data_IF_088589567051
#
_entry.id   IF_088589567051
#
_cell.length_a   1.000
_cell.length_b   1.000
_cell.length_c   1.000
_cell.angle_alpha   90.00
_cell.angle_beta   90.00
_cell.angle_gamma   90.00
#
_symmetry.space_group_name_H-M   'P 1'
#
loop_
_entity.id
_entity.type
_entity.pdbx_description
1 polymer ?
#
# COMPACT_ATOMS: atom_id res chain seq x y z
N UNK A 1 68.99 -23.40 -4.56
CA UNK A 1 68.07 -24.77 -5.57
C UNK A 1 66.60 -24.64 -5.33
N UNK A 2 65.45 -24.82 -6.22
CA UNK A 2 65.58 -23.97 -8.05
C UNK A 2 64.29 -23.71 -8.31
N UNK A 3 63.75 -23.06 -9.09
CA UNK A 3 62.90 -22.90 -9.97
C UNK A 3 61.96 -24.55 -10.20
N UNK A 4 60.70 -24.08 -10.00
CA UNK A 4 59.75 -24.27 -11.40
C UNK A 4 58.52 -23.80 -11.40
N UNK A 5 58.15 -22.61 -12.05
CA UNK A 5 57.63 -21.98 -12.36
C UNK A 5 56.65 -22.64 -13.40
N UNK A 6 55.29 -22.82 -13.65
CA UNK A 6 54.42 -23.70 -14.74
C UNK A 6 54.18 -22.41 -15.23
N UNK A 7 54.52 -22.39 -16.34
CA UNK A 7 54.34 -21.13 -17.40
C UNK A 7 52.80 -21.60 -18.36
N UNK A 8 51.70 -21.14 -17.60
CA UNK A 8 50.17 -21.62 -18.37
C UNK A 8 50.38 -20.88 -19.69
N UNK A 9 50.75 -20.93 -21.02
CA UNK A 9 50.52 -20.58 -21.83
C UNK A 9 49.28 -20.02 -22.38
N UNK A 10 49.01 -19.13 -21.89
CA UNK A 10 47.29 -18.57 -22.34
C UNK A 10 47.13 -18.86 -24.16
N UNK A 11 47.48 -19.93 -25.13
CA UNK A 11 46.83 -19.77 -26.45
C UNK A 11 45.56 -19.06 -26.52
N UNK A 12 45.84 -17.59 -26.96
CA UNK A 12 44.32 -16.97 -27.25
C UNK A 12 44.41 -17.45 -28.65
N UNK A 13 43.18 -17.78 -29.18
CA UNK A 13 42.56 -18.32 -30.28
C UNK A 13 42.66 -17.01 -31.56
N UNK A 14 43.22 -17.86 -32.61
CA UNK A 14 43.47 -16.60 -33.06
C UNK A 14 41.73 -15.83 -33.61
N UNK A 15 41.79 -14.73 -34.29
CA UNK A 15 40.61 -14.02 -34.29
C UNK A 15 39.60 -14.75 -35.59
N UNK A 16 39.07 -15.58 -35.37
CA UNK A 16 38.01 -16.44 -36.51
C UNK A 16 37.84 -15.18 -36.94
N UNK A 17 37.70 -15.46 -38.56
CA UNK A 17 37.82 -14.52 -39.79
C UNK A 17 36.22 -14.44 -39.53
N UNK A 18 35.98 -13.01 -38.87
CA UNK A 18 34.29 -12.45 -38.89
C UNK A 18 34.04 -13.05 -40.37
N UNK A 19 32.96 -14.10 -40.49
CA UNK A 19 32.20 -14.17 -41.61
C UNK A 19 31.27 -12.86 -41.86
N UNK A 20 31.65 -12.22 -42.52
CA UNK A 20 30.15 -11.40 -43.08
C UNK A 20 29.44 -11.91 -43.53
N UNK A 21 28.54 -11.77 -43.23
CA UNK A 21 26.82 -12.56 -43.92
C UNK A 21 26.76 -11.79 -45.28
N UNK A 22 26.30 -12.01 -46.21
CA UNK A 22 25.93 -11.42 -47.41
C UNK A 22 24.75 -10.62 -47.22
N UNK A 23 24.47 -9.36 -48.40
CA UNK A 23 24.06 -8.66 -47.99
C UNK A 23 22.06 -9.13 -48.27
N UNK A 24 22.45 -10.08 -48.89
CA UNK A 24 20.87 -10.03 -49.50
C UNK A 24 20.23 -11.00 -48.39
N UNK A 25 20.49 -11.10 -47.04
CA UNK A 25 19.82 -11.69 -46.30
C UNK A 25 18.91 -11.24 -44.60
N UNK A 26 18.85 -10.11 -44.98
CA UNK A 26 18.57 -8.90 -43.81
C UNK A 26 16.97 -9.11 -43.64
N UNK A 27 16.09 -9.27 -44.43
CA UNK A 27 14.70 -9.10 -44.60
C UNK A 27 14.05 -10.14 -44.30
N UNK A 28 14.53 -11.18 -44.23
CA UNK A 28 13.43 -12.86 -43.61
C UNK A 28 13.73 -12.87 -41.78
N UNK A 29 14.65 -12.35 -41.44
CA UNK A 29 14.91 -12.08 -39.80
C UNK A 29 14.13 -10.81 -39.50
N UNK A 30 13.96 -9.95 -40.31
CA UNK A 30 13.47 -8.77 -39.73
C UNK A 30 11.85 -9.07 -40.11
N UNK A 31 11.25 -9.70 -40.73
CA UNK A 31 10.09 -10.39 -40.91
C UNK A 31 9.69 -11.57 -39.88
N UNK A 32 10.46 -12.13 -39.84
CA UNK A 32 10.45 -13.45 -38.53
C UNK A 32 10.38 -12.37 -37.60
N UNK A 33 11.05 -11.27 -37.04
CA UNK A 33 11.15 -10.73 -35.66
C UNK A 33 9.08 -10.07 -35.59
N UNK A 34 8.88 -9.17 -36.95
CA UNK A 34 7.60 -8.29 -36.87
C UNK A 34 6.75 -9.65 -36.67
N UNK A 35 6.36 -10.80 -36.88
CA UNK A 35 5.69 -11.58 -36.62
C UNK A 35 5.80 -12.28 -35.86
N UNK A 36 7.01 -12.58 -34.77
CA UNK A 36 7.24 -12.67 -33.22
C UNK A 36 6.31 -11.68 -32.90
N UNK A 37 7.15 -10.38 -32.97
CA UNK A 37 6.43 -9.50 -31.83
C UNK A 37 4.52 -9.27 -31.70
N UNK A 38 4.36 -9.34 -33.47
CA UNK A 38 2.71 -9.25 -33.30
C UNK A 38 1.95 -10.95 -32.93
N UNK A 39 2.57 -11.78 -33.31
CA UNK A 39 2.28 -13.07 -32.46
C UNK A 39 2.25 -12.42 -31.35
N UNK A 40 3.34 -12.20 -30.01
CA UNK A 40 3.31 -11.98 -28.64
C UNK A 40 2.18 -11.06 -28.36
N UNK A 41 2.00 -10.10 -29.19
CA UNK A 41 0.90 -8.62 -28.85
C UNK A 41 -0.63 -9.66 -29.00
N UNK A 42 -0.99 -10.57 -29.97
CA UNK A 42 -1.78 -11.40 -30.20
C UNK A 42 -2.29 -12.03 -28.98
N UNK A 43 -1.08 -12.92 -28.70
CA UNK A 43 -0.69 -13.54 -27.26
C UNK A 43 -1.25 -12.99 -26.65
N UNK A 44 -0.48 -11.65 -25.71
CA UNK A 44 -0.91 -11.02 -24.96
C UNK A 44 -2.27 -10.13 -24.49
N UNK A 45 -2.94 -10.33 -26.44
CA UNK A 45 -4.68 -9.22 -26.57
C UNK A 45 -5.55 -10.53 -25.72
N UNK A 46 -5.21 -11.69 -26.37
CA UNK A 46 -6.63 -13.29 -26.34
C UNK A 46 -6.24 -14.04 -25.39
N UNK A 47 -5.27 -13.79 -24.67
CA UNK A 47 -4.72 -14.47 -23.33
C UNK A 47 -5.01 -13.24 -22.07
N UNK A 48 -5.86 -12.76 -21.71
CA UNK A 48 -6.79 -12.04 -20.35
C UNK A 48 -6.20 -13.03 -19.29
N UNK A 49 -5.24 -14.08 -19.10
CA UNK A 49 -4.76 -14.33 -18.16
C UNK A 49 -4.25 -13.61 -16.90
N UNK A 50 -3.81 -12.23 -17.17
CA UNK A 50 -3.43 -11.43 -16.50
C UNK A 50 -4.54 -10.28 -16.52
N UNK A 51 -5.36 -10.28 -16.62
CA UNK A 51 -6.96 -9.98 -16.37
C UNK A 51 -7.26 -10.15 -14.96
N UNK A 52 -6.93 -9.49 -13.88
CA UNK A 52 -7.36 -8.91 -12.59
C UNK A 52 -8.61 -9.07 -12.44
N UNK A 53 -9.88 -9.58 -13.20
CA UNK A 53 -11.31 -9.52 -13.11
C UNK A 53 -11.85 -10.79 -12.22
N UNK A 54 -10.69 -11.71 -11.94
CA UNK A 54 -11.17 -13.29 -11.53
C UNK A 54 -10.79 -12.59 -9.78
N UNK A 55 -9.68 -11.99 -9.45
CA UNK A 55 -9.30 -11.77 -8.51
C UNK A 55 -10.43 -10.91 -7.57
N UNK A 56 -10.89 -10.04 -8.40
CA UNK A 56 -12.09 -9.00 -7.96
C UNK A 56 -13.49 -9.76 -7.58
N UNK A 57 -13.97 -10.54 -8.06
CA UNK A 57 -15.18 -11.47 -7.79
C UNK A 57 -15.03 -12.15 -6.59
N UNK A 58 -13.74 -12.52 -6.22
CA UNK A 58 -14.06 -13.18 -4.26
C UNK A 58 -13.70 -12.55 -3.45
N UNK A 59 -13.48 -11.32 -3.70
CA UNK A 59 -13.67 -10.20 -2.57
C UNK A 59 -15.64 -10.32 -2.12
N UNK A 60 -15.87 -11.15 -0.94
CA UNK A 60 -16.87 -11.36 -0.10
C UNK A 60 -16.66 -9.31 0.04
N UNK A 61 -17.62 -9.12 -0.66
CA UNK A 61 -18.18 -7.79 -0.68
C UNK A 61 -19.12 -7.59 1.04
N UNK A 62 -18.54 -8.13 2.32
CA UNK A 62 -18.89 -7.88 3.42
C UNK A 62 -18.76 -6.41 3.22
N UNK A 63 -19.01 -5.51 2.72
CA UNK A 63 -19.72 -4.39 3.51
C UNK A 63 -19.77 -4.17 4.48
N UNK A 64 -19.14 -4.10 5.47
CA UNK A 64 -19.95 -3.84 6.98
C UNK A 64 -20.77 -2.90 6.92
N UNK A 65 -21.82 -3.48 6.84
CA UNK A 65 -23.16 -2.77 6.86
C UNK A 65 -23.17 -1.88 7.91
N UNK A 66 -23.35 -0.18 7.39
CA UNK A 66 -23.49 0.38 9.03
C UNK A 66 -24.54 -0.29 9.79
N UNK A 67 -24.51 -0.20 10.65
CA UNK A 67 -25.73 -0.54 11.72
C UNK A 67 -26.92 0.51 11.07
N UNK A 68 -27.44 -0.50 11.09
CA UNK A 68 -28.69 0.73 11.01
C UNK A 68 -29.26 1.64 11.45
N UNK A 69 -28.61 1.83 12.72
CA UNK A 69 -28.63 3.38 13.70
C UNK A 69 -27.22 4.18 12.74
N UNK A 70 -27.24 4.78 11.98
CA UNK A 70 -26.51 5.58 11.26
C UNK A 70 -27.07 7.21 12.10
N UNK A 71 -27.49 7.10 12.80
CA UNK A 71 -27.80 8.56 13.92
C UNK A 71 -26.90 8.38 15.16
N UNK A 72 -25.84 7.46 15.39
CA UNK A 72 -24.90 7.21 16.59
C UNK A 72 -23.90 7.29 16.11
N UNK A 73 -23.39 6.95 15.03
CA UNK A 73 -22.54 6.69 14.81
C UNK A 73 -21.90 8.11 13.80
N UNK A 74 -22.61 8.95 13.63
CA UNK A 74 -22.58 10.56 12.81
C UNK A 74 -22.58 11.09 13.92
N UNK A 75 -22.83 10.90 14.82
CA UNK A 75 -22.75 11.88 16.22
C UNK A 75 -21.62 11.92 16.85
N UNK A 76 -21.09 10.48 17.15
CA UNK A 76 -19.91 10.32 17.54
C UNK A 76 -18.20 10.62 17.13
N UNK A 77 -18.39 10.49 15.86
CA UNK A 77 -17.28 10.94 14.46
C UNK A 77 -17.05 12.60 14.63
N UNK A 78 -18.08 12.97 14.76
CA UNK A 78 -18.47 14.68 14.49
C UNK A 78 -18.23 15.03 16.35
N UNK A 79 -18.52 14.64 17.65
CA UNK A 79 -18.37 14.81 18.59
C UNK A 79 -16.75 14.51 19.18
N UNK A 80 -16.17 13.43 19.04
CA UNK A 80 -14.61 13.13 19.07
C UNK A 80 -13.58 14.48 17.69
N UNK A 81 -14.31 14.87 16.66
CA UNK A 81 -13.57 15.49 16.11
C UNK A 81 -13.80 17.09 16.46
N UNK A 82 -14.70 17.26 17.03
CA UNK A 82 -15.11 18.74 17.97
C UNK A 82 -14.08 18.61 19.20
N UNK A 83 -14.06 17.85 19.96
CA UNK A 83 -13.37 17.44 21.08
C UNK A 83 -11.67 17.97 20.69
N UNK A 84 -11.54 17.08 19.75
CA UNK A 84 -10.10 17.16 19.48
C UNK A 84 -9.77 18.80 18.97
N UNK A 85 -10.94 19.45 18.18
CA UNK A 85 -10.50 20.48 17.25
C UNK A 85 -9.68 21.57 17.81
N UNK A 86 -9.87 21.85 19.23
CA UNK A 86 -8.57 22.82 19.86
C UNK A 86 -7.11 22.63 20.07
N UNK A 87 -7.32 21.22 19.65
CA UNK A 87 -5.77 21.22 20.39
C UNK A 87 -4.90 20.65 18.92
N UNK A 88 -5.93 20.27 17.28
CA UNK A 88 -5.08 20.20 16.00
C UNK A 88 -4.12 21.14 15.96
N UNK A 89 -2.94 20.71 15.70
CA UNK A 89 -1.44 20.80 14.84
C UNK A 89 -1.98 21.85 13.39
N UNK A 90 -1.82 23.33 13.22
CA UNK A 90 -2.18 23.88 12.30
C UNK A 90 -1.15 22.62 11.01
N UNK A 91 -1.73 22.81 9.61
CA UNK A 91 -1.27 21.81 8.95
C UNK A 91 -0.26 22.98 8.78
N UNK A 92 -0.07 24.50 8.17
CA UNK A 92 1.14 25.26 7.54
C UNK A 92 1.92 25.67 8.48
N UNK A 93 1.90 25.20 9.84
CA UNK A 93 3.07 25.68 11.11
C UNK A 93 4.12 25.31 10.52
N UNK A 94 5.37 26.25 10.55
CA UNK A 94 6.64 25.45 9.86
C UNK A 94 7.00 24.65 11.03
N UNK A 95 6.58 24.38 12.10
CA UNK A 95 7.99 24.00 13.17
C UNK A 95 6.37 23.17 14.54
N UNK A 96 6.87 21.88 14.58
CA UNK A 96 5.82 20.88 15.69
C UNK A 96 6.87 20.76 16.79
N UNK A 97 6.51 20.69 17.85
CA UNK A 97 7.63 20.16 18.84
C UNK A 97 6.90 19.24 19.76
N UNK A 98 7.31 17.61 19.30
CA UNK A 98 6.89 16.78 20.06
C UNK A 98 7.09 16.77 21.62
N UNK A 99 6.49 15.46 21.99
CA UNK A 99 6.50 15.56 23.44
C UNK A 99 8.13 15.41 24.20
N UNK A 100 9.02 15.03 23.69
CA UNK A 100 10.24 14.55 23.66
C UNK A 100 11.19 16.30 23.50
N UNK A 101 10.52 17.13 23.44
CA UNK A 101 10.94 18.52 23.50
C UNK A 101 11.54 18.33 21.91
N UNK A 102 11.50 17.45 20.98
CA UNK A 102 11.99 17.53 19.65
C UNK A 102 11.56 18.06 19.07
N UNK A 103 12.02 19.17 18.49
CA UNK A 103 11.44 20.40 17.28
C UNK A 103 11.57 19.45 15.67
N UNK A 104 10.44 19.64 14.97
CA UNK A 104 10.39 19.12 13.84
C UNK A 104 9.94 20.05 12.83
N UNK A 105 10.41 20.36 11.88
CA UNK A 105 10.47 21.08 10.47
C UNK A 105 9.71 20.89 9.79
N UNK A 106 8.79 21.30 8.72
CA UNK A 106 8.18 20.82 8.09
C UNK A 106 9.21 20.61 6.61
N UNK A 107 8.84 19.58 5.81
CA UNK A 107 9.78 19.37 4.62
C UNK A 107 10.07 20.29 3.38
N UNK A 108 9.11 21.22 3.49
CA UNK A 108 8.53 21.67 2.19
C UNK A 108 8.23 23.47 2.71
N UNK A 109 9.29 24.25 2.31
CA UNK A 109 8.78 25.25 2.29
C UNK A 109 8.72 25.91 0.72
N UNK A 110 7.66 26.65 0.71
CA UNK A 110 6.25 26.84 1.01
C UNK A 110 5.45 25.11 1.22
N UNK A 111 4.37 24.99 2.66
CA UNK A 111 3.98 23.75 2.81
C UNK A 111 3.07 23.25 1.68
N UNK A 112 3.46 21.52 0.78
CA UNK A 112 2.79 21.17 -0.28
C UNK A 112 1.16 21.41 0.24
N UNK A 113 1.11 20.87 1.61
CA UNK A 113 -0.84 21.04 1.69
C UNK A 113 -1.24 22.54 2.50
N UNK A 114 -2.09 23.08 2.52
CA UNK A 114 -2.54 24.39 3.49
C UNK A 114 -4.02 23.94 3.54
N UNK A 115 -4.79 23.22 3.47
CA UNK A 115 -6.32 23.10 3.49
C UNK A 115 -6.06 21.18 3.97
N UNK A 116 -7.28 21.05 5.04
CA UNK A 116 -7.15 19.69 4.62
C UNK A 116 -8.13 18.94 3.77
N UNK A 117 -7.49 18.09 3.88
CA UNK A 117 -7.81 16.75 2.61
C UNK A 117 -9.24 15.94 2.89
N UNK A 118 -9.69 16.29 4.19
CA UNK A 118 -10.59 14.97 5.16
C UNK A 118 -11.16 14.01 4.06
N UNK A 119 -12.00 13.92 3.82
CA UNK A 119 -12.39 12.44 3.35
C UNK A 119 -11.96 12.34 1.84
N UNK A 120 -10.98 13.09 1.37
CA UNK A 120 -10.39 12.78 0.08
C UNK A 120 -9.34 11.30 0.48
N UNK A 121 -8.77 11.64 1.83
CA UNK A 121 -7.89 10.58 2.59
C UNK A 121 -8.64 9.64 2.50
N UNK A 122 -8.20 7.99 2.66
CA UNK A 122 -8.65 6.57 3.18
C UNK A 122 -7.87 6.50 3.60
N UNK A 123 -7.97 6.15 5.16
CA UNK A 123 -7.29 5.56 5.78
C UNK A 123 -8.00 3.77 5.96
N UNK A 124 -6.42 2.91 5.91
CA UNK A 124 -6.80 1.38 5.53
C UNK A 124 -6.14 0.60 5.87
N UNK A 125 -7.30 -0.11 6.56
CA UNK A 125 -6.65 -1.45 7.40
C UNK A 125 -6.90 -2.78 6.65
N UNK A 126 -6.05 -3.65 6.41
CA UNK A 126 -6.22 -4.90 5.38
C UNK A 126 -5.64 -5.91 6.55
N UNK A 127 -6.49 -7.23 6.95
CA UNK A 127 -5.49 -7.90 7.26
C UNK A 127 -6.29 -9.15 6.99
N UNK A 128 -5.72 -10.24 7.33
CA UNK A 128 -6.59 -11.82 7.34
C UNK A 128 -6.47 -12.44 8.04
N UNK A 129 -6.00 -12.33 9.46
CA UNK A 129 -6.52 -12.89 10.61
C UNK A 129 -7.97 -12.69 11.22
N UNK A 130 -8.11 -13.95 11.80
CA UNK A 130 -9.33 -13.88 12.59
C UNK A 130 -9.32 -12.50 13.47
N UNK A 131 -10.31 -11.92 13.70
CA UNK A 131 -10.74 -10.62 14.44
C UNK A 131 -11.97 -10.72 15.53
N UNK A 132 -12.38 -12.19 15.41
CA UNK A 132 -13.79 -12.32 16.01
C UNK A 132 -13.14 -13.91 17.06
N UNK A 133 -11.91 -13.82 17.42
CA UNK A 133 -11.28 -14.40 18.32
C UNK A 133 -10.89 -13.88 20.23
N UNK A 134 -10.37 -14.07 20.97
CA UNK A 134 -9.94 -13.27 22.36
C UNK A 134 -8.67 -12.25 21.54
N UNK A 135 -9.34 -11.10 22.41
CA UNK A 135 -8.57 -9.75 21.88
C UNK A 135 -9.21 -9.12 20.75
N UNK A 136 -9.83 -9.58 19.66
CA UNK A 136 -9.98 -9.08 18.52
C UNK A 136 -11.15 -8.21 18.56
N UNK A 137 -11.29 -7.17 17.38
CA UNK A 137 -12.33 -6.35 17.79
C UNK A 137 -14.06 -6.34 16.70
N UNK A 138 -13.82 -7.82 16.22
CA UNK A 138 -14.97 -7.93 15.59
C UNK A 138 -16.10 -9.23 16.50
N UNK A 139 -15.44 -9.27 17.33
CA UNK A 139 -16.64 -9.97 18.45
C UNK A 139 -17.75 -8.85 18.82
N UNK A 140 -18.87 -9.61 19.42
CA UNK A 140 -20.17 -9.00 19.72
C UNK A 140 -19.83 -8.00 21.25
N UNK A 141 -18.79 -8.47 22.15
CA UNK A 141 -18.27 -7.79 23.00
C UNK A 141 -16.87 -7.70 22.53
N UNK A 142 -16.36 -6.35 22.55
CA UNK A 142 -14.77 -6.34 23.23
C UNK A 142 -14.83 -6.36 24.69
N UNK A 143 -13.56 -7.26 24.77
CA UNK A 143 -12.51 -7.46 25.99
C UNK A 143 -11.38 -6.60 26.07
N UNK A 144 -11.50 -5.51 26.70
CA UNK A 144 -10.74 -4.14 26.66
C UNK A 144 -9.47 -4.50 27.85
N UNK A 145 -9.50 -5.39 28.16
CA UNK A 145 -7.99 -6.09 29.19
C UNK A 145 -7.69 -7.41 28.28
N UNK A 146 -8.23 -7.99 26.95
CA UNK A 146 -7.88 -8.85 26.66
C UNK A 146 -7.01 -7.94 25.07
N UNK A 147 -7.61 -6.79 24.81
CA UNK A 147 -7.47 -6.50 23.45
C UNK A 147 -5.37 -6.80 23.36
N UNK A 148 -5.82 -7.48 22.05
CA UNK A 148 -4.49 -7.11 20.89
C UNK A 148 -4.09 -6.36 20.57
N UNK A 149 -2.60 -6.36 20.81
CA UNK A 149 -1.79 -5.31 19.69
C UNK A 149 -2.14 -4.40 18.70
N UNK A 150 -2.70 -5.64 18.13
CA UNK A 150 -3.07 -5.31 16.43
C UNK A 150 -4.29 -4.54 16.79
N UNK A 151 -4.91 -5.01 17.59
CA UNK A 151 -6.47 -4.36 17.57
C UNK A 151 -6.38 -2.75 18.10
N UNK A 152 -5.66 -2.88 18.93
CA UNK A 152 -5.17 -1.52 19.35
C UNK A 152 -4.52 -0.70 18.57
N UNK A 153 -3.82 -1.08 17.76
CA UNK A 153 -3.41 -0.34 16.18
C UNK A 153 -4.42 -0.35 15.47
N UNK A 154 -5.39 -1.05 14.93
CA UNK A 154 -6.57 -0.59 14.30
C UNK A 154 -7.57 0.02 15.02
N UNK A 155 -7.80 0.15 15.94
CA UNK A 155 -8.81 1.16 16.70
C UNK A 155 -7.91 2.58 16.68
N UNK A 156 -6.52 2.66 17.06
CA UNK A 156 -5.92 4.11 16.85
C UNK A 156 -5.92 4.43 15.45
N UNK A 157 -6.26 3.89 14.37
CA UNK A 157 -6.35 4.51 12.81
C UNK A 157 -7.47 4.74 12.78
N UNK A 158 -8.62 4.10 13.51
CA UNK A 158 -9.86 4.45 13.33
C UNK A 158 -10.33 5.94 14.21
N UNK A 159 -9.53 6.02 15.48
CA UNK A 159 -9.50 7.29 16.32
C UNK A 159 -8.91 8.58 14.95
N UNK A 160 -7.77 8.27 14.76
CA UNK A 160 -7.29 9.18 14.08
C UNK A 160 -7.89 9.66 12.97
N UNK A 161 -8.22 8.82 12.17
CA UNK A 161 -9.55 9.18 10.87
C UNK A 161 -10.45 9.83 11.44
N UNK A 162 -11.18 9.99 12.63
CA UNK A 162 -11.91 10.41 13.07
C UNK A 162 -11.81 11.97 13.60
N UNK A 163 -10.67 12.06 13.83
CA UNK A 163 -10.46 13.27 14.65
C UNK A 163 -9.62 14.02 13.25
N UNK A 164 -9.28 13.70 11.63
CA UNK A 164 -8.77 15.02 10.87
C UNK A 164 -10.41 14.48 9.78
N UNK A 165 -11.16 13.66 10.13
CA UNK A 165 -12.16 13.81 8.90
C UNK A 165 -11.86 12.78 7.85
N UNK A 166 -10.68 12.13 8.02
CA UNK A 166 -10.88 11.02 7.02
C UNK A 166 -12.08 10.00 6.66
N UNK A 167 -11.95 9.26 5.60
CA UNK A 167 -12.40 8.33 5.44
C UNK A 167 -11.58 7.16 6.28
N UNK A 168 -12.55 6.40 6.72
CA UNK A 168 -11.81 4.98 7.62
C UNK A 168 -12.47 3.58 6.57
N UNK A 169 -11.18 2.66 6.43
CA UNK A 169 -11.64 1.19 6.24
C UNK A 169 -11.18 0.19 6.80
N UNK A 170 -11.57 -0.77 7.24
CA UNK A 170 -10.92 -2.24 7.48
C UNK A 170 -11.40 -3.76 6.83
N UNK A 171 -10.78 -3.66 6.05
CA UNK A 171 -11.00 -5.05 5.37
C UNK A 171 -10.30 -6.25 6.04
N UNK A 172 -11.33 -7.33 6.07
CA UNK A 172 -10.91 -8.99 6.05
C UNK A 172 -10.67 -9.39 4.88
N UNK A 173 -9.39 -9.45 4.44
CA UNK A 173 -8.87 -10.06 3.39
C UNK A 173 -8.88 -11.96 3.86
N UNK A 174 -9.17 -12.62 2.19
CA UNK A 174 -9.33 -13.69 2.59
C UNK A 174 -8.06 -14.27 2.54
N UNK A 175 -7.60 -15.61 2.68
CA UNK A 175 -6.08 -15.89 2.61
C UNK A 175 -6.20 -16.78 1.40
N UNK A 176 -5.06 -15.99 0.72
CA UNK A 176 -4.51 -17.19 -0.73
C UNK A 176 -3.62 -17.75 -0.91
N UNK A 177 -3.89 -18.59 -1.62
CA UNK A 177 -3.12 -19.79 -2.00
C UNK A 177 -1.75 -19.62 -2.63
N UNK A 178 -1.85 -18.83 -3.44
CA UNK A 178 -1.00 -18.06 -4.80
C UNK A 178 -0.09 -17.02 -4.05
N UNK A 179 -0.03 -16.53 -2.58
CA UNK A 179 0.79 -15.76 -2.76
C UNK A 179 0.55 -15.30 -0.93
N UNK A 180 1.90 -14.64 -0.63
CA UNK A 180 1.83 -14.78 0.93
C UNK A 180 1.10 -13.48 1.72
N UNK A 181 0.61 -13.60 2.76
CA UNK A 181 -0.46 -12.60 3.22
C UNK A 181 0.22 -11.22 3.24
N UNK A 182 0.96 -11.09 3.24
CA UNK A 182 1.19 -9.17 3.46
C UNK A 182 1.08 -8.72 1.96
N UNK A 183 1.19 -9.81 0.68
CA UNK A 183 0.42 -9.10 -0.34
C UNK A 183 -0.85 -8.53 -1.03
N UNK A 184 -2.13 -9.08 0.24
CA UNK A 184 -3.10 -8.91 0.27
C UNK A 184 -3.21 -7.53 0.13
N UNK A 185 -2.63 -6.70 0.56
CA UNK A 185 -3.23 -4.81 0.49
C UNK A 185 -2.86 -4.32 -0.91
N UNK A 186 -2.21 -4.88 -1.78
CA UNK A 186 -1.72 -4.43 -2.81
C UNK A 186 -3.27 -3.96 -3.77
N UNK A 187 -3.69 -5.63 -3.80
CA UNK A 187 -5.05 -5.53 -4.55
C UNK A 187 -5.99 -4.01 -4.00
N UNK A 188 -6.37 -4.31 -2.34
CA UNK A 188 -7.18 -3.61 -1.83
C UNK A 188 -6.82 -1.88 -1.82
N UNK A 189 -5.41 -1.67 -2.06
CA UNK A 189 -5.35 -0.08 -2.67
C UNK A 189 -5.39 -0.20 -3.36
N UNK A 190 -5.03 -0.73 -4.73
CA UNK A 190 -5.46 -0.61 -5.99
C UNK A 190 -6.98 -0.05 -6.20
N UNK A 191 -7.77 -0.73 -5.87
CA UNK A 191 -9.12 -0.69 -5.44
C UNK A 191 -9.80 0.57 -5.22
N UNK A 192 -9.11 0.63 -3.58
CA UNK A 192 -9.48 2.21 -2.95
C UNK A 192 -9.09 3.32 -3.99
N UNK A 193 -7.74 3.59 -4.53
CA UNK A 193 -7.41 4.39 -5.32
C UNK A 193 -8.38 5.17 -6.67
N UNK A 194 -9.58 3.88 -6.96
CA UNK A 194 -10.15 4.51 -8.06
C UNK A 194 -11.62 5.28 -7.21
N UNK A 195 -11.50 5.35 -6.09
CA UNK A 195 -12.56 6.59 -5.71
C UNK A 195 -11.82 7.45 -4.29
N UNK A 196 -10.97 7.18 -4.22
CA UNK A 196 -9.86 8.14 -2.99
C UNK A 196 -8.60 8.87 -3.78
N UNK A 197 -8.64 10.48 -3.46
CA UNK A 197 -7.16 10.70 -3.51
C UNK A 197 -5.86 10.49 -3.41
N UNK A 198 -6.12 9.75 -2.06
CA UNK A 198 -5.06 9.19 -0.81
C UNK A 198 -5.75 8.23 -0.41
N UNK A 199 -4.68 7.38 -0.20
CA UNK A 199 -4.91 6.06 0.54
C UNK A 199 -3.57 5.53 1.17
N UNK A 200 -3.84 5.74 2.43
CA UNK A 200 -2.94 5.41 3.25
C UNK A 200 -3.13 4.40 3.85
N UNK A 201 -2.63 3.43 3.59
CA UNK A 201 -2.50 2.04 4.28
C UNK A 201 -1.56 1.28 5.52
N UNK A 202 -2.59 1.25 6.50
CA UNK A 202 -1.58 1.10 7.78
C UNK A 202 -1.37 -0.40 8.10
N UNK A 203 -0.53 -1.26 8.72
CA UNK A 203 0.03 -2.28 9.05
C UNK A 203 -0.66 -1.85 10.56
N UNK A 204 -1.16 -3.44 11.11
CA UNK A 204 -2.19 -3.18 12.80
C UNK A 204 -1.14 -3.22 13.68
N UNK A 205 0.12 -3.16 13.85
CA UNK A 205 0.87 -3.10 14.65
C UNK A 205 1.70 -1.82 14.77
N UNK A 206 1.34 -0.47 13.47
CA UNK A 206 1.20 0.80 13.62
C UNK A 206 0.53 1.75 14.72
N UNK A 207 1.04 2.46 14.82
CA UNK A 207 0.40 3.23 16.13
C UNK A 207 0.41 4.53 15.64
N UNK A 208 -0.67 5.47 15.45
CA UNK A 208 0.21 7.27 15.83
C UNK A 208 0.41 6.97 16.97
N UNK A 209 1.32 8.13 16.72
CA UNK A 209 1.97 9.01 18.06
C UNK A 209 1.28 10.13 18.87
N UNK A 210 1.45 10.81 17.34
CA UNK A 210 0.66 12.19 18.01
C UNK A 210 -0.83 12.44 16.75
N UNK A 211 -2.13 12.17 17.71
CA UNK A 211 -3.61 12.25 16.88
C UNK A 211 -3.28 13.37 16.38
N UNK A 212 -3.40 14.58 17.07
CA UNK A 212 -3.85 15.85 16.99
C UNK A 212 -2.66 16.63 15.81
N UNK A 213 -2.11 16.06 15.21
CA UNK A 213 -0.64 16.15 14.29
C UNK A 213 -1.29 15.46 12.99
N UNK A 214 -2.01 16.82 11.73
CA UNK A 214 -2.32 16.02 10.78
C UNK A 214 -1.31 15.46 9.85
N UNK A 215 -2.03 14.34 8.50
CA UNK A 215 -1.15 13.95 7.67
C UNK A 215 -0.95 14.93 6.48
N UNK A 216 -1.23 15.94 6.49
CA UNK A 216 -1.07 17.46 5.63
C UNK A 216 0.06 17.56 5.92
N UNK A 217 0.21 17.75 7.25
CA UNK A 217 1.67 18.64 7.72
C UNK A 217 2.55 17.97 7.63
N UNK A 218 2.83 15.86 7.20
CA UNK A 218 3.67 15.45 7.80
C UNK A 218 4.65 15.29 5.49
#
# INVERSE_FOLDING_TARGET
MSRKAESFDFMFPTPERRRRLPPNCRWPLSIALVAVTLAVIFFAYHNPSLSDSNILSGYSLEEIKPSSDARHGGDLNRLVAQLYKPFLHPIDAEVFIGENEVEYKIAQNPPRFTKSLGRKVLLLDVDTRALNGEGGMMNEQIDYHALSSHTAGMLSHYLYAMIHGYDYKFIQAPSYTDRHQTWVKVPMIREALKTYDYVVFMDADAVFHYHHLPLEWL
#
